data_IF_098164090608
#
_entry.id   IF_098164090608
#
_cell.length_a   1.000
_cell.length_b   1.000
_cell.length_c   1.000
_cell.angle_alpha   90.00
_cell.angle_beta   90.00
_cell.angle_gamma   90.00
#
_symmetry.space_group_name_H-M   'P 1'
#
loop_
_entity.id
_entity.type
_entity.pdbx_description
1 polymer ?
#
# COMPACT_ATOMS: atom_id res chain seq x y z
N UNK A 1 45.74 43.79 -30.98
CA UNK A 1 44.31 43.24 -31.15
C UNK A 1 44.54 41.94 -30.55
N UNK A 2 43.66 41.74 -29.34
CA UNK A 2 43.58 40.21 -28.93
C UNK A 2 42.59 40.23 -28.37
N UNK A 3 41.95 39.25 -29.52
CA UNK A 3 40.36 38.49 -28.80
C UNK A 3 40.43 37.39 -28.12
N UNK A 4 39.55 37.55 -26.93
CA UNK A 4 39.16 36.96 -25.70
C UNK A 4 38.44 36.07 -26.39
N UNK A 5 38.50 34.80 -26.30
CA UNK A 5 37.34 33.80 -26.97
C UNK A 5 36.58 33.22 -25.42
N UNK A 6 35.83 33.77 -25.25
CA UNK A 6 35.66 33.22 -23.56
C UNK A 6 34.82 31.66 -24.03
N UNK A 7 34.74 30.63 -23.76
CA UNK A 7 34.65 29.25 -24.21
C UNK A 7 33.36 29.39 -22.74
N UNK A 8 32.25 29.12 -23.39
CA UNK A 8 31.07 28.89 -22.06
C UNK A 8 31.44 27.32 -22.30
N UNK A 9 31.68 26.90 -20.83
CA UNK A 9 31.61 25.29 -20.76
C UNK A 9 30.06 25.35 -20.47
N UNK A 10 29.20 24.58 -21.44
CA UNK A 10 27.98 23.84 -20.77
C UNK A 10 28.12 22.89 -19.89
N UNK A 11 27.22 23.31 -18.83
CA UNK A 11 27.23 22.23 -17.39
C UNK A 11 26.07 20.88 -18.02
N UNK A 12 26.45 19.90 -18.66
CA UNK A 12 25.10 18.52 -18.90
C UNK A 12 25.29 18.81 -17.77
N UNK A 13 24.54 18.48 -16.64
CA UNK A 13 23.50 18.01 -15.79
C UNK A 13 22.84 16.56 -16.30
N UNK A 14 23.98 15.73 -16.19
CA UNK A 14 23.10 13.72 -16.05
C UNK A 14 22.53 13.58 -14.77
N UNK A 15 21.16 13.81 -15.15
CA UNK A 15 20.05 13.21 -14.22
C UNK A 15 20.74 11.37 -14.04
N UNK A 16 21.63 10.63 -13.11
CA UNK A 16 21.50 9.75 -13.08
C UNK A 16 20.30 9.34 -12.41
N UNK A 17 19.50 8.12 -13.18
CA UNK A 17 18.74 7.73 -12.82
C UNK A 17 19.16 7.00 -11.57
N UNK A 18 18.48 7.00 -10.63
CA UNK A 18 18.70 5.98 -9.40
C UNK A 18 18.68 5.09 -9.90
N UNK A 19 19.44 3.94 -9.75
CA UNK A 19 19.47 2.51 -9.39
C UNK A 19 18.12 2.08 -8.58
N UNK A 20 17.14 1.55 -9.22
CA UNK A 20 15.87 1.28 -8.35
C UNK A 20 16.49 0.26 -7.51
N UNK A 21 16.65 0.25 -6.82
CA UNK A 21 16.89 -0.97 -5.61
C UNK A 21 15.81 -2.31 -5.48
N UNK A 22 16.07 -3.20 -6.36
CA UNK A 22 14.86 -4.18 -6.30
C UNK A 22 14.70 -4.45 -4.75
N UNK A 23 12.68 -4.75 -4.93
CA UNK A 23 12.13 -5.10 -3.30
C UNK A 23 11.30 -3.77 -3.82
N UNK A 24 10.98 -3.20 -1.84
CA UNK A 24 10.52 -2.13 -1.43
C UNK A 24 11.39 -0.75 -1.30
N UNK A 25 11.17 0.14 -1.88
CA UNK A 25 11.65 1.78 -1.02
C UNK A 25 10.69 1.64 -0.24
N UNK A 26 11.62 2.80 1.09
CA UNK A 26 10.49 3.68 1.65
C UNK A 26 10.69 4.97 0.94
N UNK A 27 10.09 5.75 1.16
CA UNK A 27 10.36 7.57 0.84
C UNK A 27 9.36 8.17 1.93
N UNK A 28 9.09 9.27 2.29
CA UNK A 28 8.57 10.49 2.61
C UNK A 28 7.93 11.34 1.72
N UNK A 29 6.42 11.24 1.18
CA UNK A 29 6.05 12.32 0.19
C UNK A 29 6.08 13.55 0.79
N UNK A 30 6.26 14.61 0.40
CA UNK A 30 5.34 15.93 0.65
C UNK A 30 4.32 16.06 0.14
N UNK A 31 3.32 17.10 0.97
CA UNK A 31 2.34 17.71 0.17
C UNK A 31 2.30 17.77 -1.15
N UNK A 32 3.63 18.84 -1.59
CA UNK A 32 3.84 19.08 -3.07
C UNK A 32 3.99 17.91 -4.12
N UNK A 33 4.68 16.63 -3.54
CA UNK A 33 4.46 15.70 -4.33
C UNK A 33 3.80 14.98 -4.40
N UNK A 34 2.80 14.82 -3.82
CA UNK A 34 1.25 14.55 -3.41
C UNK A 34 0.89 15.33 -4.59
N UNK A 35 0.58 16.78 -4.40
CA UNK A 35 -0.06 17.45 -5.12
C UNK A 35 0.02 17.26 -6.83
N UNK A 36 1.42 17.27 -7.34
CA UNK A 36 2.16 17.10 -8.07
C UNK A 36 1.42 15.98 -9.12
N UNK A 37 1.45 14.83 -8.27
CA UNK A 37 0.79 13.07 -8.52
C UNK A 37 -0.67 13.63 -9.08
N UNK A 38 -1.27 14.43 -8.75
CA UNK A 38 -2.81 14.66 -8.84
C UNK A 38 -3.71 14.57 -7.90
N UNK A 39 -3.25 13.97 -6.82
CA UNK A 39 -3.16 13.73 -5.73
C UNK A 39 -3.09 14.28 -4.27
N UNK A 40 -3.64 15.82 -4.06
CA UNK A 40 -3.16 16.27 -2.71
C UNK A 40 -3.68 16.33 -1.96
N UNK A 41 -3.12 14.92 -1.33
CA UNK A 41 -3.39 14.92 0.15
C UNK A 41 -2.76 15.65 1.10
N UNK A 42 -3.47 16.13 2.10
CA UNK A 42 -2.91 17.25 3.58
C UNK A 42 -2.98 16.28 4.36
N UNK A 43 -3.66 15.54 4.62
CA UNK A 43 -4.17 14.71 5.75
C UNK A 43 -4.30 13.14 5.45
N UNK A 44 -3.97 12.00 6.29
CA UNK A 44 -4.32 10.35 6.00
C UNK A 44 -5.51 10.15 7.00
N UNK A 45 -6.07 10.96 6.81
CA UNK A 45 -7.51 11.27 7.56
C UNK A 45 -8.63 11.66 6.97
N UNK A 46 -8.28 12.40 5.46
CA UNK A 46 -9.34 13.71 4.89
C UNK A 46 -9.98 12.71 3.66
N UNK A 47 -9.17 11.35 3.69
CA UNK A 47 -9.51 10.92 2.20
C UNK A 47 -9.95 9.42 2.27
N UNK A 48 -10.55 8.62 1.75
CA UNK A 48 -10.73 7.30 1.36
C UNK A 48 -9.03 6.20 1.22
N UNK A 49 -9.61 5.00 1.65
CA UNK A 49 -8.34 4.33 1.35
C UNK A 49 -8.14 4.06 -0.34
N UNK A 50 -9.29 4.50 -1.12
CA UNK A 50 -9.18 3.85 -2.61
C UNK A 50 -8.25 5.25 -2.90
N UNK A 51 -8.83 6.30 -2.70
CA UNK A 51 -8.17 7.52 -2.86
C UNK A 51 -6.79 7.41 -2.32
N UNK A 52 -6.35 7.30 -1.23
CA UNK A 52 -4.88 7.02 -0.69
C UNK A 52 -3.59 6.17 -1.84
N UNK A 53 -4.48 5.13 -2.05
CA UNK A 53 -3.54 3.81 -2.73
C UNK A 53 -3.93 4.35 -4.24
N UNK A 54 -4.52 5.41 -5.10
CA UNK A 54 -4.53 6.04 -6.45
C UNK A 54 -3.58 6.58 -6.15
N UNK A 55 -3.36 8.06 -5.30
CA UNK A 55 -2.85 8.61 -4.81
C UNK A 55 -0.88 8.07 -4.76
N UNK A 56 -0.97 6.60 -4.17
CA UNK A 56 0.48 6.32 -3.52
C UNK A 56 1.03 5.54 -4.73
N UNK A 57 0.23 5.28 -5.82
CA UNK A 57 0.36 4.90 -7.08
C UNK A 57 1.27 5.91 -8.30
N UNK A 58 0.17 6.89 -7.84
CA UNK A 58 0.59 8.52 -8.86
C UNK A 58 2.12 8.97 -8.06
N UNK A 59 1.95 8.91 -7.26
CA UNK A 59 3.24 9.22 -6.44
C UNK A 59 4.64 8.33 -6.93
N UNK A 60 4.55 6.99 -6.55
CA UNK A 60 5.50 5.86 -7.38
C UNK A 60 5.72 5.82 -8.41
N UNK A 61 4.57 6.24 -9.67
CA UNK A 61 5.34 6.10 -10.87
C UNK A 61 5.58 7.60 -11.36
N UNK A 62 5.50 8.31 -10.60
CA UNK A 62 6.16 10.28 -10.90
C UNK A 62 7.55 9.33 -10.50
N UNK A 63 8.11 8.76 -9.43
CA UNK A 63 9.52 8.18 -9.12
C UNK A 63 10.51 7.33 -9.70
N UNK A 64 9.36 6.56 -10.69
CA UNK A 64 10.47 5.66 -11.95
C UNK A 64 9.81 4.33 -11.05
N UNK A 65 8.92 3.87 -10.27
CA UNK A 65 8.76 2.77 -9.78
C UNK A 65 7.63 2.42 -10.40
N UNK A 66 7.39 0.93 -10.20
CA UNK A 66 6.25 0.14 -10.73
C UNK A 66 5.19 -0.08 -9.89
N UNK A 67 4.52 0.40 -8.53
CA UNK A 67 3.60 0.33 -7.56
C UNK A 67 3.50 0.81 -7.00
N UNK A 68 3.21 1.97 -5.64
CA UNK A 68 2.90 2.33 -4.35
C UNK A 68 1.75 2.09 -3.31
N UNK A 69 2.20 2.12 -2.20
CA UNK A 69 0.88 1.71 -1.24
C UNK A 69 1.92 2.94 0.08
N UNK A 70 0.84 3.24 0.78
CA UNK A 70 1.22 4.28 1.92
C UNK A 70 1.06 3.29 3.09
N UNK A 71 2.04 3.60 3.63
CA UNK A 71 2.55 3.05 5.36
C UNK A 71 1.32 3.40 6.25
N UNK A 72 0.43 4.25 5.75
CA UNK A 72 -0.35 5.22 7.15
C UNK A 72 0.29 6.11 7.85
N UNK A 73 1.52 6.17 8.22
CA UNK A 73 2.16 6.96 8.93
C UNK A 73 2.41 8.23 8.50
N UNK A 74 2.13 9.23 9.13
CA UNK A 74 1.83 10.63 8.67
C UNK A 74 3.20 12.04 10.23
N UNK A 75 4.03 12.21 9.90
CA UNK A 75 4.82 13.13 10.70
C UNK A 75 4.35 14.79 10.17
N UNK A 76 3.91 15.56 10.60
CA UNK A 76 3.50 17.12 9.86
C UNK A 76 3.15 16.45 8.36
N UNK A 77 3.31 17.54 7.57
CA UNK A 77 3.14 17.30 5.82
C UNK A 77 3.74 15.67 5.46
N UNK A 78 4.63 15.30 6.28
CA UNK A 78 5.48 13.56 5.08
C UNK A 78 4.53 13.04 6.01
N UNK A 79 4.28 12.38 4.82
CA UNK A 79 3.51 10.76 4.72
C UNK A 79 4.76 9.58 4.06
N UNK A 80 4.24 8.91 4.89
CA UNK A 80 5.27 7.15 4.50
C UNK A 80 4.87 7.07 3.44
N UNK A 81 5.43 6.17 2.31
CA UNK A 81 5.43 5.38 1.09
C UNK A 81 6.18 4.48 0.88
N UNK A 82 5.78 3.17 0.56
CA UNK A 82 6.42 2.06 0.25
C UNK A 82 5.98 2.38 -1.65
N UNK A 83 7.06 2.44 -1.86
CA UNK A 83 7.00 2.23 -3.49
C UNK A 83 7.72 0.64 -3.99
N UNK A 84 7.30 0.35 -4.92
CA UNK A 84 7.81 -1.50 -5.27
C UNK A 84 8.24 -1.15 -6.96
N UNK A 85 9.48 -2.04 -7.09
CA UNK A 85 9.74 -2.03 -8.48
C UNK A 85 9.48 -3.45 -9.11
N UNK A 86 9.54 -3.06 -10.40
CA UNK A 86 8.86 -4.13 -11.37
C UNK A 86 9.06 -5.83 -11.12
N UNK A 87 10.43 -5.80 -10.64
CA UNK A 87 10.08 -7.05 -10.17
C UNK A 87 9.99 -7.57 -9.10
N UNK A 88 9.10 -6.73 -8.49
CA UNK A 88 8.65 -7.62 -7.05
C UNK A 88 6.86 -7.60 -7.38
N UNK A 89 6.63 -7.15 -8.60
CA UNK A 89 5.11 -6.96 -8.30
C UNK A 89 4.51 -7.19 -9.92
N UNK A 90 3.41 -7.78 -9.84
CA UNK A 90 2.82 -8.11 -10.80
C UNK A 90 1.65 -7.05 -10.68
N UNK A 91 0.70 -6.46 -12.04
CA UNK A 91 -0.48 -6.63 -11.81
C UNK A 91 -1.52 -6.74 -12.35
N UNK A 92 -2.32 -6.70 -12.34
CA UNK A 92 -3.44 -6.99 -13.14
C UNK A 92 -5.18 -6.47 -13.18
N UNK A 93 -5.83 -6.45 -14.26
CA UNK A 93 -6.94 -6.23 -13.78
C UNK A 93 -7.84 -7.14 -13.24
N UNK A 94 -8.38 -7.06 -12.46
CA UNK A 94 -9.58 -8.07 -11.44
C UNK A 94 -11.20 -7.91 -11.54
N UNK A 95 -11.84 -9.06 -12.12
CA UNK A 95 -13.39 -8.98 -11.93
C UNK A 95 -13.90 -8.35 -10.69
N UNK A 96 -14.68 -7.40 -10.94
CA UNK A 96 -15.02 -6.92 -9.77
C UNK A 96 -15.49 -7.57 -8.96
N UNK A 97 -16.58 -8.53 -9.40
CA UNK A 97 -17.57 -9.74 -9.20
C UNK A 97 -15.86 -11.03 -8.28
N UNK A 98 -15.04 -10.78 -8.53
CA UNK A 98 -14.30 -12.08 -7.75
C UNK A 98 -13.78 -11.53 -6.52
N UNK A 99 -13.40 -10.02 -6.64
CA UNK A 99 -13.11 -9.32 -5.38
C UNK A 99 -14.16 -9.64 -4.08
N UNK A 100 -15.39 -9.24 -4.59
CA UNK A 100 -16.74 -10.15 -3.69
C UNK A 100 -17.16 -11.17 -3.30
N UNK A 101 -16.34 -12.18 -3.87
CA UNK A 101 -16.60 -13.45 -3.35
C UNK A 101 -15.97 -13.91 -2.16
N UNK A 102 -15.13 -12.80 -1.45
CA UNK A 102 -14.14 -13.18 -0.25
C UNK A 102 -15.37 -12.62 0.88
N UNK A 103 -14.96 -13.64 2.04
CA UNK A 103 -15.68 -13.65 3.00
C UNK A 103 -16.26 -12.07 3.95
N UNK A 104 -14.96 -11.39 3.43
CA UNK A 104 -14.88 -10.10 4.38
C UNK A 104 -15.10 -8.99 3.43
N UNK A 105 -15.53 -8.91 2.01
CA UNK A 105 -16.45 -8.29 1.37
C UNK A 105 -17.57 -7.78 2.13
N UNK A 106 -17.85 -6.57 1.95
CA UNK A 106 -19.47 -6.16 2.21
C UNK A 106 -20.50 -6.18 0.89
N UNK A 107 -20.56 -6.81 0.57
CA UNK A 107 -21.67 -7.22 -0.99
C UNK A 107 -22.67 -6.14 -0.55
N UNK A 108 -23.11 -5.27 0.23
CA UNK A 108 -23.90 -3.79 0.95
C UNK A 108 -23.44 -2.02 -0.01
N UNK A 109 -21.66 -3.08 -0.43
CA UNK A 109 -21.22 -1.31 -0.61
C UNK A 109 -20.31 -1.84 -2.01
N UNK A 110 -21.29 -1.64 -3.01
CA UNK A 110 -20.90 -1.83 -4.73
C UNK A 110 -19.83 -0.18 -4.68
N UNK A 111 -19.43 0.71 -4.23
CA UNK A 111 -18.90 2.08 -4.72
C UNK A 111 -17.60 1.31 -3.52
N UNK A 112 -16.00 1.16 -4.62
CA UNK A 112 -14.95 1.12 -4.07
C UNK A 112 -14.29 1.72 -2.38
N UNK A 113 -14.80 2.59 -2.97
CA UNK A 113 -13.81 3.95 -1.60
C UNK A 113 -14.86 3.96 -0.54
N UNK A 114 -16.13 3.42 -0.58
CA UNK A 114 -16.65 3.14 0.58
C UNK A 114 -16.33 1.94 1.62
N UNK A 115 -15.77 1.06 1.20
CA UNK A 115 -15.59 -0.05 1.78
C UNK A 115 -14.38 -0.06 2.49
N UNK A 116 -14.44 -0.88 3.67
CA UNK A 116 -13.47 -0.94 4.58
C UNK A 116 -11.81 -1.24 4.76
N UNK A 117 -11.18 -0.29 4.81
CA UNK A 117 -9.24 -0.68 3.76
C UNK A 117 -9.02 -2.17 4.33
N UNK A 118 -9.27 -2.81 5.74
CA UNK A 118 -9.00 -4.26 6.42
C UNK A 118 -9.32 -4.84 5.44
N UNK A 119 -11.22 -5.06 5.11
CA UNK A 119 -11.84 -5.68 4.11
C UNK A 119 -11.24 -6.01 2.85
N UNK A 120 -11.13 -4.90 2.34
CA UNK A 120 -10.42 -4.66 0.75
C UNK A 120 -9.14 -5.39 0.98
N UNK A 121 -7.98 -5.51 2.04
CA UNK A 121 -6.96 -5.91 1.93
C UNK A 121 -7.15 -7.62 2.23
N UNK A 122 -7.72 -7.76 3.03
CA UNK A 122 -8.00 -9.41 3.25
C UNK A 122 -9.17 -9.68 1.84
N UNK A 123 -9.72 -9.54 1.31
CA UNK A 123 -10.43 -9.86 0.33
C UNK A 123 -8.89 -10.13 -1.07
N UNK A 124 -8.71 -8.71 -1.02
CA UNK A 124 -7.06 -9.23 -2.24
C UNK A 124 -6.15 -10.32 -1.73
N UNK A 125 -6.22 -10.20 -0.53
CA UNK A 125 -5.04 -11.46 0.14
C UNK A 125 -5.58 -12.72 -0.53
N UNK A 126 -6.97 -13.02 -0.26
CA UNK A 126 -8.39 -14.17 -0.94
C UNK A 126 -7.50 -14.16 -2.33
N UNK A 127 -8.21 -13.31 -3.06
CA UNK A 127 -8.07 -13.40 -4.46
C UNK A 127 -6.86 -13.76 -4.74
N UNK A 128 -5.65 -13.22 -4.77
CA UNK A 128 -3.89 -13.35 -4.93
C UNK A 128 -3.93 -14.77 -4.29
N UNK A 129 -4.69 -15.87 -3.44
CA UNK A 129 -4.14 -16.90 -3.55
C UNK A 129 -5.26 -17.72 -4.19
N UNK A 130 -6.02 -17.29 -5.22
CA UNK A 130 -6.96 -18.39 -5.63
C UNK A 130 -6.83 -18.12 -7.53
N UNK A 131 -5.83 -17.47 -8.19
CA UNK A 131 -6.16 -16.36 -9.38
C UNK A 131 -5.05 -17.49 -10.04
N UNK A 132 -4.81 -18.45 -9.66
CA UNK A 132 -3.53 -19.21 -10.69
C UNK A 132 -2.44 -18.86 -10.79
N UNK A 133 -1.76 -17.74 -10.61
CA UNK A 133 -0.97 -16.68 -10.31
C UNK A 133 0.36 -17.16 -9.04
N UNK A 134 0.98 -17.41 -8.82
CA UNK A 134 1.72 -17.69 -7.63
C UNK A 134 2.21 -16.52 -6.72
N UNK A 135 0.89 -15.63 -6.12
CA UNK A 135 1.55 -15.00 -5.43
C UNK A 135 0.99 -15.62 -3.99
N UNK A 136 1.31 -14.63 -2.73
CA UNK A 136 1.23 -14.74 -1.91
C UNK A 136 0.02 -13.59 -1.06
N UNK A 137 0.78 -12.55 -1.80
CA UNK A 137 -0.24 -11.40 -1.60
C UNK A 137 -0.58 -10.30 -2.43
N UNK A 138 -1.56 -9.41 -2.13
CA UNK A 138 -1.99 -8.78 -3.14
C UNK A 138 -2.85 -7.19 -2.23
N UNK A 139 -2.24 -6.34 -2.87
CA UNK A 139 -3.14 -4.80 -2.66
C UNK A 139 -4.36 -4.18 -3.85
N UNK A 140 -4.91 -3.64 -3.59
CA UNK A 140 -5.99 -3.10 -4.69
C UNK A 140 -5.19 -1.04 -5.02
N UNK A 141 -5.15 -1.02 -6.33
CA UNK A 141 -4.79 0.12 -6.41
C UNK A 141 -5.82 1.32 -6.20
N UNK A 142 -6.98 0.90 -5.92
CA UNK A 142 -7.81 1.63 -5.93
C UNK A 142 -8.50 2.55 -6.74
N UNK A 143 -7.90 1.83 -8.30
CA UNK A 143 -8.92 1.79 -9.31
C UNK A 143 -9.82 0.65 -9.97
N UNK A 144 -11.04 1.45 -10.27
CA UNK A 144 -12.17 0.59 -10.86
C UNK A 144 -12.52 0.96 -11.59
N UNK A 145 -12.50 0.31 -12.95
CA UNK A 145 -12.83 0.54 -14.41
C UNK A 145 -14.32 0.57 -14.45
N UNK A 146 -15.22 1.00 -14.18
CA UNK A 146 -16.36 1.17 -14.69
C UNK A 146 -17.08 0.21 -15.74
N UNK A 147 -16.45 0.94 -16.93
CA UNK A 147 -17.06 0.09 -18.31
C UNK A 147 -16.68 -1.25 -18.05
N UNK A 148 -15.53 -1.67 -17.89
CA UNK A 148 -15.47 -3.13 -17.65
C UNK A 148 -15.63 -4.01 -16.63
N UNK A 149 -16.24 -3.39 -15.17
CA UNK A 149 -16.38 -3.78 -13.83
C UNK A 149 -15.00 -4.50 -13.15
N UNK A 150 -13.99 -3.84 -13.33
CA UNK A 150 -12.27 -4.37 -13.10
C UNK A 150 -11.90 -3.43 -12.24
N UNK A 151 -10.89 -3.93 -11.22
CA UNK A 151 -10.61 -3.29 -10.34
C UNK A 151 -9.01 -3.54 -10.16
N UNK A 152 -8.28 -2.93 -10.32
CA UNK A 152 -6.85 -2.91 -10.47
C UNK A 152 -6.38 -3.44 -8.90
N UNK A 153 -5.16 -4.64 -9.45
CA UNK A 153 -5.40 -5.52 -8.18
C UNK A 153 -3.29 -5.65 -8.32
N UNK A 154 -2.89 -5.08 -7.47
CA UNK A 154 -1.39 -5.71 -7.02
C UNK A 154 -1.25 -7.31 -6.61
N UNK A 155 -0.47 -7.71 -7.29
CA UNK A 155 0.01 -8.93 -7.17
C UNK A 155 1.37 -9.57 -6.20
N UNK A 156 2.15 -10.10 -5.26
CA UNK A 156 3.24 -10.16 -4.68
C UNK A 156 3.36 -11.70 -4.76
N UNK A 157 4.70 -11.81 -5.43
CA UNK A 157 4.82 -13.46 -5.76
C UNK A 157 5.36 -14.19 -4.30
N UNK A 158 4.01 -15.32 -3.79
CA UNK A 158 4.44 -15.84 -2.59
C UNK A 158 6.29 -16.33 -2.33
N UNK A 159 7.35 -16.62 -2.91
CA UNK A 159 8.30 -16.58 -2.37
C UNK A 159 8.71 -15.54 -1.45
N UNK A 160 8.15 -14.18 -1.65
CA UNK A 160 8.51 -12.96 -1.03
C UNK A 160 7.73 -12.48 -0.25
N UNK A 161 6.59 -13.56 0.26
CA UNK A 161 5.17 -13.44 1.32
C UNK A 161 5.71 -14.35 2.53
N UNK A 162 5.69 -13.30 3.51
CA UNK A 162 5.40 -14.36 5.29
C UNK A 162 4.47 -13.95 6.10
N UNK A 163 3.87 -14.78 6.14
CA UNK A 163 2.22 -15.02 6.98
C UNK A 163 2.57 -14.33 8.22
N UNK A 164 2.26 -12.95 9.02
CA UNK A 164 2.50 -13.28 10.52
C UNK A 164 1.33 -12.64 10.99
N UNK A 165 1.19 -12.30 12.50
CA UNK A 165 0.00 -12.02 13.36
C UNK A 165 0.43 -11.58 14.61
N UNK A 166 -0.59 -10.81 15.30
CA UNK A 166 -0.60 -10.40 16.22
C UNK A 166 -2.17 -10.41 16.82
N UNK A 167 -2.02 -10.24 18.35
CA UNK A 167 -3.41 -10.14 19.03
C UNK A 167 -3.33 -8.39 18.89
N UNK A 168 -4.57 -8.00 19.02
CA UNK A 168 -5.31 -6.48 19.52
C UNK A 168 -4.30 -5.90 20.70
N UNK A 169 -4.19 -7.09 21.65
CA UNK A 169 -3.99 -6.54 22.98
C UNK A 169 -1.97 -6.94 22.94
N UNK A 170 -1.79 -6.63 22.45
CA UNK A 170 -0.11 -7.00 22.15
C UNK A 170 0.58 -5.73 22.40
N UNK A 171 1.47 -5.93 23.51
CA UNK A 171 2.17 -4.51 23.46
C UNK A 171 3.23 -4.44 22.80
N UNK A 172 4.00 -2.95 21.97
CA UNK A 172 5.16 -2.56 21.63
C UNK A 172 4.55 -2.43 20.16
N UNK A 173 3.09 -2.57 19.62
CA UNK A 173 2.86 -1.64 18.80
C UNK A 173 1.62 -0.77 18.98
N UNK A 174 2.28 0.55 18.82
CA UNK A 174 1.50 1.94 19.50
C UNK A 174 0.34 2.00 18.51
N UNK A 175 0.27 1.62 17.64
CA UNK A 175 -1.29 1.95 16.75
C UNK A 175 -2.42 0.43 17.15
N UNK A 176 -2.29 -0.35 17.67
CA UNK A 176 -3.03 -1.58 18.34
C UNK A 176 -3.56 -0.87 19.78
N UNK A 177 -3.28 -0.14 20.20
CA UNK A 177 -3.42 -0.20 21.61
C UNK A 177 -4.43 1.17 21.69
N UNK A 178 -5.88 1.39 22.17
CA UNK A 178 -5.96 0.53 23.47
C UNK A 178 -7.46 -0.24 22.43
N UNK A 179 -7.57 -0.06 21.39
CA UNK A 179 -9.06 -0.33 20.31
C UNK A 179 -9.22 -0.43 19.31
N UNK A 180 -7.67 -0.80 18.74
CA UNK A 180 -7.61 -1.31 17.39
C UNK A 180 -8.96 -2.36 17.40
N UNK A 181 -9.74 -1.41 16.22
CA UNK A 181 -11.09 -3.16 15.54
C UNK A 181 -11.11 -2.47 14.34
N UNK A 182 -10.33 -3.58 13.97
CA UNK A 182 -9.52 -4.08 12.28
C UNK A 182 -11.10 -3.54 10.97
N UNK A 183 -12.49 -4.09 11.92
CA UNK A 183 -13.72 -3.71 11.19
C UNK A 183 -14.00 -2.30 11.06
N UNK A 184 -13.10 -1.20 11.62
CA UNK A 184 -14.26 -0.21 11.60
C UNK A 184 -12.60 1.21 11.77
N UNK A 185 -11.36 0.43 11.59
CA UNK A 185 -10.31 1.20 11.70
C UNK A 185 -10.24 2.04 10.71
N UNK A 186 -9.83 3.24 10.40
CA UNK A 186 -9.59 3.89 9.15
C UNK A 186 -8.35 3.55 8.40
N UNK A 187 -8.39 3.56 7.22
CA UNK A 187 -7.09 2.55 6.33
C UNK A 187 -6.13 3.33 6.90
N UNK A 188 -5.37 4.19 7.58
CA UNK A 188 -4.18 4.83 7.75
C UNK A 188 -3.41 4.07 9.15
N UNK A 189 -4.76 3.44 10.46
CA UNK A 189 -4.41 2.83 11.31
C UNK A 189 -3.92 1.47 10.74
N UNK A 190 -5.02 0.97 9.86
CA UNK A 190 -4.67 -0.56 9.24
C UNK A 190 -3.68 -0.56 8.79
N UNK A 191 -2.68 0.18 7.60
CA UNK A 191 -1.29 0.33 7.20
C UNK A 191 -0.31 0.09 8.27
N UNK A 192 -1.02 1.11 9.30
CA UNK A 192 0.18 1.33 10.11
C UNK A 192 0.40 0.48 11.00
N UNK A 193 -0.44 0.08 11.48
CA UNK A 193 -0.54 -1.57 12.29
C UNK A 193 0.02 -2.61 11.60
N UNK A 194 -0.58 -2.79 10.12
CA UNK A 194 0.64 -3.44 9.39
C UNK A 194 2.10 -3.81 8.76
N UNK A 195 2.23 -2.24 8.87
CA UNK A 195 3.76 -1.73 8.41
C UNK A 195 4.45 -2.39 9.71
N UNK A 196 4.00 -1.76 10.96
CA UNK A 196 5.09 -1.88 11.91
C UNK A 196 5.22 -3.59 12.82
N UNK A 197 4.18 -3.93 12.36
CA UNK A 197 3.64 -5.28 12.40
C UNK A 197 4.57 -6.51 11.53
N UNK A 198 4.68 -6.16 10.58
CA UNK A 198 6.07 -6.64 9.56
C UNK A 198 7.51 -6.14 10.19
N UNK A 199 7.55 -4.43 9.70
CA UNK A 199 8.72 -4.56 10.50
C UNK A 199 9.28 -5.14 11.72
N UNK A 200 9.02 -5.60 12.25
CA UNK A 200 9.03 -6.03 13.66
C UNK A 200 9.48 -7.46 13.52
N UNK A 201 9.12 -7.88 12.53
CA UNK A 201 9.81 -9.55 11.80
C UNK A 201 10.48 -9.28 10.82
N UNK A 202 11.57 -8.30 10.74
CA UNK A 202 12.37 -7.87 9.74
C UNK A 202 11.82 -7.81 7.53
N UNK A 203 10.35 -7.31 7.56
CA UNK A 203 10.49 -7.01 6.09
C UNK A 203 10.29 -5.57 6.19
N UNK A 204 10.08 -4.73 5.13
CA UNK A 204 9.59 -3.37 4.80
C UNK A 204 8.32 -3.14 4.62
N UNK A 205 7.20 -4.18 4.84
CA UNK A 205 6.02 -3.56 4.79
C UNK A 205 4.71 -5.11 4.93
N UNK A 206 3.49 -4.81 5.02
CA UNK A 206 2.52 -5.53 4.92
C UNK A 206 1.09 -5.13 4.55
N UNK A 207 0.41 -6.23 4.38
CA UNK A 207 -0.67 -5.94 4.21
C UNK A 207 -1.43 -6.74 5.22
N UNK A 208 -2.98 -6.00 5.77
CA UNK A 208 -3.90 -6.92 6.53
C UNK A 208 -4.48 -8.13 5.68
N UNK A 209 -4.21 -9.53 6.46
CA UNK A 209 -5.20 -10.78 5.70
C UNK A 209 -6.11 -11.20 6.42
N UNK A 210 -6.64 -11.18 7.57
CA UNK A 210 -7.26 -11.56 8.39
C UNK A 210 -7.69 -11.39 9.97
N UNK A 211 -8.16 -11.71 10.63
CA UNK A 211 -8.83 -11.63 11.83
C UNK A 211 -9.47 -12.68 12.33
N UNK A 212 -9.23 -12.79 13.64
CA UNK A 212 -10.11 -14.30 14.24
C UNK A 212 -10.08 -13.92 15.93
N UNK A 213 -11.42 -14.91 16.51
CA UNK A 213 -11.91 -14.40 17.95
C UNK A 213 -10.44 -15.40 18.84
N UNK A 214 -10.06 -14.78 19.85
CA UNK A 214 -8.94 -15.48 20.35
C UNK A 214 -9.79 -16.18 21.90
N UNK A 215 -11.01 -16.34 21.99
CA UNK A 215 -12.04 -16.43 22.83
C UNK A 215 -12.01 -15.69 23.94
N UNK A 216 -10.88 -14.58 23.88
CA UNK A 216 -11.28 -13.71 25.07
C UNK A 216 -11.90 -12.47 24.60
N UNK A 217 -12.87 -12.26 25.60
CA UNK A 217 -13.86 -10.64 25.18
C UNK A 217 -13.22 -9.33 24.68
N UNK A 218 -13.02 -8.96 23.18
CA UNK A 218 -12.86 -7.57 22.85
C UNK A 218 -11.49 -8.09 21.92
N UNK A 219 -10.76 -9.73 21.93
CA UNK A 219 -9.24 -9.48 21.48
C UNK A 219 -9.39 -10.25 20.53
N UNK A 220 -8.87 -9.68 19.13
CA UNK A 220 -8.76 -10.68 18.21
C UNK A 220 -7.44 -10.94 17.84
N UNK A 221 -7.20 -12.11 16.77
CA UNK A 221 -5.68 -12.25 16.54
C UNK A 221 -6.11 -12.08 14.99
N UNK A 222 -5.14 -10.90 14.90
CA UNK A 222 -4.69 -10.21 13.34
C UNK A 222 -3.86 -11.03 12.54
N UNK A 223 -3.74 -11.15 11.11
CA UNK A 223 -3.04 -11.72 10.17
C UNK A 223 -2.36 -10.66 9.36
N UNK A 224 -1.69 -10.63 9.12
CA UNK A 224 -0.77 -9.72 7.79
C UNK A 224 -0.05 -10.44 7.02
N UNK A 225 0.01 -10.18 5.39
CA UNK A 225 1.32 -10.34 4.75
C UNK A 225 1.84 -9.68 4.76
N UNK A 226 3.40 -10.10 5.35
CA UNK A 226 4.49 -9.33 5.02
C UNK A 226 5.60 -9.08 3.77
N UNK A 227 6.49 -8.64 3.23
CA UNK A 227 6.57 -8.73 2.18
C UNK A 227 8.21 -7.54 1.97
N UNK A 228 9.22 -8.36 1.35
CA UNK A 228 10.70 -7.16 1.23
C UNK A 228 10.47 -7.20 -0.64
#
# INVERSE_FOLDING_TARGET
MTKLVSALAGLTITLASAQAFAGVVWMDTTAAMRAASGYPITSRGSVSWAYANRGAEAVCAQHGYARGLYTGAQSGELMGLHCFTSDMVTWQDVPFGNITRWAWWDDGITVLDDQMAFKAEAATTGEAGQMGLNYGAGFLTGHKNTATNHVGMVGIDRSRVGGRGVRTDATGFPDLTPSFNPHYAPWYTVRAVATQVCESYGFATGVASGAYTTGTIGILSLSFHCFN
#
